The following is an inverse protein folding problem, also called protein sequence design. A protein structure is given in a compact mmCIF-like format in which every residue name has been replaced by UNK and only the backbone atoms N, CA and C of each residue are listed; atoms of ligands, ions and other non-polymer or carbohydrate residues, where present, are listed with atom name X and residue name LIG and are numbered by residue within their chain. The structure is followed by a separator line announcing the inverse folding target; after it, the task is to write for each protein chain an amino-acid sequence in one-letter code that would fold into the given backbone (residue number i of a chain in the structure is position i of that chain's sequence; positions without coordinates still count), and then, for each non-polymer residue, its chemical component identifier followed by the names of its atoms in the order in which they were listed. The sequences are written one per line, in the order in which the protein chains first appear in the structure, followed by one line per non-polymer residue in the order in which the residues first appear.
data_IF_604371045233
#
_entry.id   IF_604371045233
#
_cell.length_a   1.000
_cell.length_b   1.000
_cell.length_c   1.000
_cell.angle_alpha   90.00
_cell.angle_beta   90.00
_cell.angle_gamma   90.00
#
_symmetry.space_group_name_H-M   'P 1'
#
loop_
_entity.id
_entity.type
_entity.pdbx_description
1 polymer ?
#
# COMPACT_ATOMS: atom_id res chain seq x y z
N UNK A 1 -6.75 26.19 -81.57
CA UNK A 1 -7.95 27.49 -81.28
C UNK A 1 -7.35 27.24 -80.08
N UNK A 2 -6.52 28.78 -79.09
CA UNK A 2 -6.93 29.39 -78.58
C UNK A 2 -7.78 29.70 -77.05
N UNK A 3 -7.43 30.35 -76.11
CA UNK A 3 -6.60 31.04 -75.53
C UNK A 3 -6.18 31.54 -74.03
N UNK A 4 -5.08 31.44 -73.84
CA UNK A 4 -4.89 32.65 -72.78
C UNK A 4 -5.83 32.65 -71.40
N UNK A 5 -5.36 32.42 -70.48
CA UNK A 5 -4.90 33.44 -69.39
C UNK A 5 -3.97 33.20 -68.01
N UNK A 6 -2.97 33.81 -67.70
CA UNK A 6 -2.36 33.93 -66.63
C UNK A 6 -2.73 35.37 -65.57
N UNK A 7 -2.69 35.82 -64.62
CA UNK A 7 -1.55 35.69 -63.80
C UNK A 7 -1.36 35.29 -62.55
N UNK A 8 -0.28 35.38 -61.72
CA UNK A 8 0.41 36.37 -61.40
C UNK A 8 1.60 35.50 -60.45
N UNK A 9 2.50 37.01 -59.95
CA UNK A 9 3.71 35.62 -59.51
C UNK A 9 4.20 37.17 -58.11
N UNK A 10 3.45 36.93 -56.97
CA UNK A 10 4.24 37.35 -55.94
C UNK A 10 5.10 36.64 -55.21
N UNK A 11 6.22 37.57 -54.90
CA UNK A 11 7.53 37.22 -53.43
C UNK A 11 7.00 37.72 -52.36
N UNK A 12 6.99 36.92 -51.43
CA UNK A 12 7.09 36.66 -49.78
C UNK A 12 8.51 36.58 -49.42
N UNK A 13 9.23 37.14 -48.71
CA UNK A 13 10.42 36.84 -48.36
C UNK A 13 10.20 36.12 -46.73
N UNK A 14 11.36 35.66 -46.73
CA UNK A 14 11.09 35.06 -45.31
C UNK A 14 12.06 35.82 -44.43
N UNK A 15 11.47 36.03 -42.67
CA UNK A 15 12.11 36.74 -42.33
C UNK A 15 13.33 35.53 -40.99
N UNK A 16 14.02 35.98 -40.88
CA UNK A 16 15.04 36.31 -40.28
C UNK A 16 15.19 35.48 -38.48
N UNK A 17 15.39 34.48 -37.59
CA UNK A 17 15.26 34.38 -36.40
C UNK A 17 16.01 35.19 -35.74
N UNK A 18 15.44 35.67 -35.01
CA UNK A 18 16.36 36.79 -33.78
C UNK A 18 16.76 35.63 -32.70
N UNK A 19 18.28 35.48 -32.00
CA UNK A 19 18.44 35.61 -30.99
C UNK A 19 18.94 37.08 -30.15
N UNK A 20 18.40 36.33 -28.75
CA UNK A 20 19.22 37.33 -28.03
C UNK A 20 20.06 36.62 -26.62
N UNK A 21 21.34 37.12 -26.83
CA UNK A 21 21.74 36.76 -25.39
C UNK A 21 21.72 37.10 -24.66
N UNK A 22 21.58 36.74 -23.52
CA UNK A 22 21.99 37.45 -22.25
C UNK A 22 21.67 36.55 -20.65
N UNK A 23 23.03 35.82 -20.52
CA UNK A 23 22.85 35.14 -19.06
C UNK A 23 23.06 35.86 -17.61
N UNK A 24 22.61 36.22 -16.62
CA UNK A 24 22.81 36.78 -15.44
C UNK A 24 23.47 35.44 -14.20
N UNK A 25 25.01 35.28 -14.55
CA UNK A 25 25.09 34.37 -13.24
C UNK A 25 24.80 34.82 -11.94
N UNK A 26 23.58 33.60 -11.46
CA UNK A 26 24.11 33.85 -9.86
C UNK A 26 24.42 32.97 -9.20
N UNK A 27 25.59 32.92 -8.69
CA UNK A 27 26.42 33.11 -7.31
C UNK A 27 26.26 32.16 -6.88
N UNK A 28 26.62 30.51 -6.80
CA UNK A 28 25.74 29.14 -5.39
C UNK A 28 25.93 29.83 -3.83
N UNK A 29 25.74 29.24 -2.76
CA UNK A 29 25.73 30.05 -1.81
C UNK A 29 24.51 29.23 -0.79
N UNK A 30 24.34 28.27 -1.00
CA UNK A 30 23.67 27.50 0.17
C UNK A 30 24.12 26.10 0.39
N UNK A 31 24.28 25.90 1.19
CA UNK A 31 24.75 24.31 2.08
C UNK A 31 23.78 23.35 2.06
N UNK A 32 23.61 22.66 0.82
CA UNK A 32 23.01 21.56 0.64
C UNK A 32 23.69 20.19 1.96
N UNK A 33 22.64 20.52 3.57
CA UNK A 33 22.77 19.43 4.50
C UNK A 33 22.64 18.56 3.68
N UNK A 34 22.91 17.18 3.28
CA UNK A 34 22.88 15.52 3.38
C UNK A 34 21.90 15.07 3.93
N UNK A 35 20.60 15.13 3.75
CA UNK A 35 19.64 14.83 4.28
C UNK A 35 19.74 13.32 3.30
N UNK A 36 20.64 12.22 3.92
CA UNK A 36 20.36 10.98 3.21
C UNK A 36 19.02 10.14 3.49
N UNK A 37 18.02 9.99 2.49
CA UNK A 37 17.01 9.34 2.91
C UNK A 37 17.41 8.38 3.35
N UNK A 38 17.02 7.35 4.30
CA UNK A 38 16.86 5.87 4.59
C UNK A 38 16.40 5.27 3.42
N UNK A 39 16.99 3.96 3.29
CA UNK A 39 16.79 2.83 2.15
C UNK A 39 15.07 2.08 2.89
N UNK A 40 14.38 2.42 1.14
CA UNK A 40 12.85 1.96 1.84
C UNK A 40 12.93 0.52 1.84
N UNK A 41 12.81 0.60 3.06
CA UNK A 41 12.75 -1.21 3.58
C UNK A 41 12.29 -1.84 4.78
N UNK A 42 11.27 -1.18 5.72
CA UNK A 42 10.52 -1.29 7.01
C UNK A 42 9.40 -0.64 7.25
N UNK A 43 8.38 -1.04 6.05
CA UNK A 43 6.98 -0.15 6.56
C UNK A 43 6.30 -1.99 5.82
N UNK A 44 6.02 -2.65 6.98
CA UNK A 44 5.46 -4.10 6.66
C UNK A 44 4.33 -3.92 7.94
N UNK A 45 3.00 -3.88 7.90
CA UNK A 45 1.95 -4.01 8.85
C UNK A 45 1.99 -3.26 9.99
N UNK A 46 1.83 -1.77 10.20
CA UNK A 46 0.93 -1.66 11.80
C UNK A 46 -0.43 -2.34 11.38
N UNK A 47 -0.83 -2.73 12.51
CA UNK A 47 -2.39 -3.29 13.00
C UNK A 47 -3.65 -2.24 12.76
N UNK A 48 -4.48 -2.24 12.13
CA UNK A 48 -6.11 -1.27 12.15
C UNK A 48 -6.53 -1.82 12.99
N UNK A 49 -6.05 -2.44 14.11
CA UNK A 49 -6.92 -2.65 15.29
C UNK A 49 -6.40 -1.89 16.76
N UNK A 50 -5.11 -1.72 16.79
CA UNK A 50 -4.34 -0.73 17.57
C UNK A 50 -5.07 1.08 17.73
N UNK A 51 -5.30 1.38 16.29
CA UNK A 51 -6.32 2.90 16.37
C UNK A 51 -7.29 3.31 17.77
N UNK A 52 -8.15 1.86 17.95
CA UNK A 52 -9.15 2.01 18.58
C UNK A 52 -9.22 1.43 20.22
N UNK A 53 -7.94 0.95 20.60
CA UNK A 53 -7.73 0.02 22.05
C UNK A 53 -6.91 1.01 22.63
N UNK A 54 -7.49 1.59 23.81
CA UNK A 54 -7.03 2.65 24.82
C UNK A 54 -6.31 3.59 24.75
N UNK A 55 -6.27 4.57 25.90
CA UNK A 55 -5.43 5.87 25.44
C UNK A 55 -4.31 5.77 25.93
N UNK A 56 -3.99 4.98 27.05
CA UNK A 56 -2.76 4.84 27.50
C UNK A 56 -1.51 4.17 26.93
N UNK A 57 -2.30 2.88 26.20
CA UNK A 57 -1.07 2.10 25.14
C UNK A 57 -0.35 2.93 24.21
N UNK A 58 -1.83 4.18 23.33
CA UNK A 58 -0.98 5.12 22.86
C UNK A 58 0.12 6.24 23.20
N UNK A 59 -0.17 6.40 24.34
CA UNK A 59 0.42 7.51 25.33
C UNK A 59 2.04 6.59 25.48
N UNK A 60 2.10 5.48 25.70
CA UNK A 60 3.20 4.70 26.47
C UNK A 60 3.92 4.70 24.95
N UNK A 61 3.55 4.16 23.76
CA UNK A 61 4.02 3.87 23.11
C UNK A 61 4.79 5.01 22.30
N UNK A 62 4.55 6.35 22.45
CA UNK A 62 4.65 7.44 21.95
C UNK A 62 5.64 8.46 22.81
N UNK A 63 5.86 7.86 24.38
CA UNK A 63 7.19 8.44 25.05
C UNK A 63 8.37 8.06 24.03
N UNK A 64 8.30 7.06 23.76
CA UNK A 64 9.63 6.78 23.32
C UNK A 64 10.00 7.73 21.42
N UNK A 65 9.18 8.88 21.52
CA UNK A 65 9.60 8.97 20.28
C UNK A 65 9.73 10.83 20.85
N UNK A 66 11.16 11.49 20.20
CA UNK A 66 11.05 12.99 20.72
C UNK A 66 9.75 13.46 20.54
N UNK A 67 9.32 14.46 21.12
CA UNK A 67 7.97 15.29 20.98
C UNK A 67 7.83 15.55 20.15
N UNK A 68 9.18 16.37 19.48
CA UNK A 68 7.98 17.18 17.89
C UNK A 68 7.70 16.13 17.05
N UNK A 69 8.45 14.53 17.11
CA UNK A 69 7.91 13.58 16.05
C UNK A 69 6.85 12.85 16.56
N UNK A 70 6.33 12.74 17.66
CA UNK A 70 4.85 12.01 18.31
C UNK A 70 3.37 13.30 17.97
N UNK A 71 3.92 14.60 18.09
CA UNK A 71 2.63 15.32 17.37
C UNK A 71 2.52 15.25 16.22
N UNK A 72 3.53 15.35 15.06
CA UNK A 72 3.38 15.54 13.42
C UNK A 72 2.97 13.82 13.01
N UNK A 73 3.58 12.61 13.99
CA UNK A 73 3.06 11.81 13.93
C UNK A 73 1.51 10.84 14.19
N UNK A 74 1.44 11.42 15.34
CA UNK A 74 -0.05 11.73 15.83
C UNK A 74 -1.24 11.92 14.98
N UNK A 75 -0.79 13.21 14.86
CA UNK A 75 -1.32 14.62 13.72
C UNK A 75 -1.37 13.53 11.68
N UNK A 76 -0.47 12.76 11.32
CA UNK A 76 -0.43 12.46 10.32
C UNK A 76 -1.29 10.74 10.50
N UNK A 77 -1.28 10.13 11.58
CA UNK A 77 -2.04 8.53 11.86
C UNK A 77 -3.29 8.83 12.03
N UNK A 78 -3.96 9.90 12.70
CA UNK A 78 -5.28 10.97 12.60
C UNK A 78 -5.68 11.16 11.34
N UNK A 79 -4.78 11.77 10.44
CA UNK A 79 -5.06 11.99 9.02
C UNK A 79 -5.31 10.89 8.46
N UNK A 80 -4.14 10.18 8.35
CA UNK A 80 -4.39 8.85 7.55
C UNK A 80 -5.42 7.91 7.60
N UNK A 81 -6.06 7.93 9.07
CA UNK A 81 -7.02 6.33 9.78
C UNK A 81 -8.09 7.35 8.89
N UNK A 82 -9.05 8.45 8.84
CA UNK A 82 -9.93 9.18 8.09
C UNK A 82 -9.57 9.03 6.86
N UNK A 83 -8.51 9.82 6.29
CA UNK A 83 -8.39 9.48 5.10
C UNK A 83 -8.57 8.36 4.28
N UNK A 84 -8.02 7.32 4.95
CA UNK A 84 -8.64 5.82 4.26
C UNK A 84 -10.04 5.57 4.57
N UNK A 85 -10.44 5.82 5.54
CA UNK A 85 -11.40 5.45 5.99
C UNK A 85 -13.01 6.19 5.17
N UNK A 86 -12.73 7.33 4.38
CA UNK A 86 -13.13 8.35 3.74
C UNK A 86 -13.32 7.67 2.23
N UNK A 87 -12.17 7.83 1.75
CA UNK A 87 -11.45 7.87 0.49
C UNK A 87 -12.06 6.59 -0.73
N UNK A 88 -12.70 5.90 0.41
CA UNK A 88 -13.56 4.53 -0.06
C UNK A 88 -14.79 5.06 -0.30
N UNK A 89 -15.30 6.13 0.02
CA UNK A 89 -16.86 6.53 -0.35
C UNK A 89 -17.70 5.87 0.10
N UNK A 90 -17.62 4.82 1.10
CA UNK A 90 -18.66 3.89 1.68
C UNK A 90 -18.75 4.57 2.78
N UNK A 91 -18.11 5.45 3.91
CA UNK A 91 -18.08 6.16 4.74
C UNK A 91 -19.27 7.36 4.96
N UNK A 92 -19.89 7.59 6.23
CA UNK A 92 -20.82 8.84 6.23
C UNK A 92 -20.53 9.00 7.58
N UNK A 93 -20.08 10.37 8.36
CA UNK A 93 -19.87 11.05 9.33
C UNK A 93 -21.26 11.67 9.83
N UNK A 94 -20.99 11.47 11.34
CA UNK A 94 -21.98 12.75 11.94
C UNK A 94 -21.06 14.11 12.04
N UNK A 95 -21.92 15.04 12.72
CA UNK A 95 -21.06 16.35 13.17
C UNK A 95 -20.91 16.46 14.78
N UNK A 96 -20.62 15.36 15.66
CA UNK A 96 -20.55 15.17 16.33
C UNK A 96 -18.87 14.37 16.12
N UNK A 97 -18.79 13.66 15.27
CA UNK A 97 -17.60 12.76 14.81
C UNK A 97 -16.39 13.32 14.23
N UNK A 98 -17.46 14.36 13.09
CA UNK A 98 -16.50 15.49 12.38
C UNK A 98 -15.53 16.66 13.67
N UNK A 99 -16.49 16.86 14.61
CA UNK A 99 -16.56 17.99 15.80
C UNK A 99 -15.33 17.67 16.36
N UNK A 100 -15.19 16.08 16.66
CA UNK A 100 -14.20 15.49 17.49
C UNK A 100 -12.76 15.20 16.84
N UNK A 101 -12.74 14.99 15.86
CA UNK A 101 -11.55 14.78 14.93
C UNK A 101 -11.11 15.87 14.28
N UNK A 102 -11.97 16.93 13.88
CA UNK A 102 -10.67 18.40 13.84
C UNK A 102 -10.95 18.97 15.09
N UNK A 103 -11.03 18.38 16.14
CA UNK A 103 -11.08 19.00 17.21
C UNK A 103 -11.43 20.69 17.58
N UNK A 104 -13.00 21.07 17.14
CA UNK A 104 -13.49 22.25 17.54
C UNK A 104 -14.82 21.81 17.85
N UNK A 105 -15.76 23.20 18.39
CA UNK A 105 -16.80 22.66 19.10
C UNK A 105 -17.76 22.42 17.71
N UNK A 106 -19.09 21.89 18.22
CA UNK A 106 -20.65 21.52 16.97
C UNK A 106 -20.32 22.81 16.28
N UNK A 107 -20.59 23.82 17.24
CA UNK A 107 -21.18 24.63 16.75
C UNK A 107 -20.66 25.79 15.91
N UNK A 108 -19.32 25.78 15.55
CA UNK A 108 -18.34 26.16 14.59
C UNK A 108 -18.32 24.56 13.45
N UNK A 109 -18.63 23.88 13.36
CA UNK A 109 -18.88 23.20 12.52
C UNK A 109 -20.41 23.63 11.76
N UNK A 110 -21.37 23.79 12.56
CA UNK A 110 -22.66 24.35 12.14
C UNK A 110 -22.58 25.33 11.91
N UNK A 111 -21.98 26.12 12.24
CA UNK A 111 -21.67 27.95 11.28
C UNK A 111 -21.26 27.65 10.48
N UNK A 112 -20.18 27.23 9.96
CA UNK A 112 -19.50 27.03 8.67
C UNK A 112 -20.39 26.06 7.72
N UNK A 113 -21.26 25.24 8.28
CA UNK A 113 -22.01 24.33 7.39
C UNK A 113 -23.29 25.67 6.57
N UNK A 114 -23.51 26.46 7.81
CA UNK A 114 -24.63 27.22 7.78
C UNK A 114 -24.25 28.43 6.77
N UNK A 115 -22.93 28.88 7.16
CA UNK A 115 -22.62 30.00 6.18
C UNK A 115 -22.38 29.21 4.54
N UNK A 116 -21.85 28.18 4.45
CA UNK A 116 -21.30 27.68 3.32
C UNK A 116 -22.62 26.52 2.26
N UNK A 117 -23.83 26.61 2.95
CA UNK A 117 -24.76 25.56 2.68
C UNK A 117 -24.55 25.13 1.46
N UNK A 118 -24.40 25.71 0.38
CA UNK A 118 -24.86 25.22 -1.07
C UNK A 118 -23.00 25.03 -1.48
N UNK A 119 -22.55 24.92 -1.54
CA UNK A 119 -20.61 24.28 -1.31
C UNK A 119 -21.24 22.82 -0.63
N UNK A 120 -21.78 22.66 0.38
CA UNK A 120 -21.27 21.76 1.58
C UNK A 120 -22.57 20.51 0.80
N UNK A 121 -23.83 21.02 0.26
CA UNK A 121 -24.90 20.12 -0.74
C UNK A 121 -24.48 19.96 -1.64
N UNK A 122 -23.59 20.38 -2.48
CA UNK A 122 -23.04 20.15 -4.08
C UNK A 122 -21.67 19.50 -3.34
N UNK A 123 -21.31 19.04 -2.41
CA UNK A 123 -19.93 18.04 -2.11
C UNK A 123 -20.55 16.64 -0.88
N UNK A 124 -21.85 16.64 -1.19
CA UNK A 124 -22.78 15.49 -0.43
C UNK A 124 -23.13 15.86 0.79
N UNK A 125 -23.23 16.66 1.66
CA UNK A 125 -23.66 16.67 2.66
C UNK A 125 -25.26 16.70 2.68
N UNK A 126 -25.55 15.83 3.32
CA UNK A 126 -26.90 15.41 3.54
C UNK A 126 -27.77 15.77 4.76
N UNK A 127 -29.05 15.96 4.88
CA UNK A 127 -29.61 16.21 6.33
C UNK A 127 -31.03 15.37 6.39
N UNK A 128 -30.90 13.83 6.66
CA UNK A 128 -32.46 13.12 5.78
C UNK A 128 -33.54 13.88 6.85
N UNK A 129 -34.54 13.63 6.09
CA UNK A 129 -35.85 14.07 6.15
C UNK A 129 -36.46 12.84 6.86
N UNK A 130 -37.36 13.05 8.25
CA UNK A 130 -37.61 11.92 8.12
C UNK A 130 -39.05 10.82 7.29
N UNK A 131 -39.28 12.06 6.10
CA UNK A 131 -40.75 11.02 4.98
C UNK A 131 -39.60 10.53 4.18
N UNK A 132 -37.84 10.52 4.07
CA UNK A 132 -37.12 10.28 3.33
C UNK A 132 -36.87 7.96 3.95
N UNK A 133 -36.56 8.32 5.11
CA UNK A 133 -36.09 7.15 5.92
C UNK A 133 -37.25 6.36 6.07
N UNK A 134 -38.43 6.37 5.94
CA UNK A 134 -40.03 5.68 5.96
C UNK A 134 -40.19 4.99 4.64
N UNK A 135 -39.07 5.42 3.63
CA UNK A 135 -39.49 4.52 2.73
C UNK A 135 -38.52 3.15 2.74
N UNK A 136 -37.51 3.49 2.84
CA UNK A 136 -36.60 1.98 3.47
C UNK A 136 -37.09 1.49 4.23
N UNK A 137 -37.15 -0.05 4.01
CA UNK A 137 -37.57 -1.67 4.67
C UNK A 137 -37.26 -1.59 5.90
N UNK A 138 -36.23 -1.39 6.60
CA UNK A 138 -35.99 -1.60 8.03
C UNK A 138 -35.92 -0.72 8.57
N UNK A 139 -38.00 -0.33 8.99
CA UNK A 139 -38.41 0.03 9.78
C UNK A 139 -38.17 0.39 11.13
N UNK A 140 -38.04 -1.09 11.81
CA UNK A 140 -37.90 -1.17 13.33
C UNK A 140 -37.00 -0.46 13.93
N UNK A 141 -36.12 -0.36 13.58
CA UNK A 141 -34.32 -0.19 13.87
C UNK A 141 -34.50 1.75 14.29
N UNK A 142 -35.47 2.26 13.31
CA UNK A 142 -35.68 3.83 13.35
C UNK A 142 -36.25 4.32 14.52
N UNK A 143 -37.03 3.50 14.99
CA UNK A 143 -38.65 3.63 16.02
C UNK A 143 -37.65 4.52 17.56
N UNK A 144 -36.34 4.59 17.54
CA UNK A 144 -35.69 5.08 18.97
C UNK A 144 -35.73 6.56 18.53
N UNK A 145 -35.47 7.27 17.17
CA UNK A 145 -34.95 8.69 16.71
C UNK A 145 -36.70 9.35 17.09
N UNK A 146 -37.78 8.67 16.81
CA UNK A 146 -39.37 9.38 16.99
C UNK A 146 -39.28 10.34 17.48
N UNK A 147 -39.09 11.49 16.95
CA UNK A 147 -39.72 12.83 17.30
C UNK A 147 -38.13 13.49 17.60
N UNK A 148 -37.12 13.21 17.11
CA UNK A 148 -35.22 13.87 17.64
C UNK A 148 -35.35 14.45 15.89
N UNK A 149 -34.36 15.67 15.53
CA UNK A 149 -33.97 15.74 14.67
C UNK A 149 -32.74 14.30 14.41
N UNK A 150 -32.97 14.52 13.11
CA UNK A 150 -32.16 13.43 12.28
C UNK A 150 -30.73 14.39 12.61
N UNK A 151 -29.46 13.69 12.70
CA UNK A 151 -28.30 13.79 12.86
C UNK A 151 -27.91 14.19 11.28
N UNK A 152 -27.13 15.09 10.91
CA UNK A 152 -26.22 15.57 9.92
C UNK A 152 -25.51 14.65 9.26
N UNK A 153 -25.56 13.99 7.89
CA UNK A 153 -24.98 13.44 7.48
C UNK A 153 -23.49 13.86 6.79
N UNK A 154 -22.38 13.59 6.62
CA UNK A 154 -21.29 14.37 5.56
C UNK A 154 -20.34 13.21 5.32
N UNK A 155 -20.57 13.39 3.75
CA UNK A 155 -20.03 12.79 2.87
C UNK A 155 -18.37 12.91 2.92
N UNK A 156 -17.44 12.18 2.63
CA UNK A 156 -16.10 11.99 2.74
C UNK A 156 -15.50 13.93 1.98
N UNK A 157 -15.89 13.95 0.81
CA UNK A 157 -16.00 15.20 0.24
C UNK A 157 -16.20 16.66 0.78
N UNK A 158 -17.38 16.43 1.73
CA UNK A 158 -17.91 17.53 2.77
C UNK A 158 -17.22 17.53 3.94
N UNK A 159 -16.94 16.69 4.06
CA UNK A 159 -15.34 16.45 5.31
C UNK A 159 -13.85 17.04 4.88
N UNK A 160 -13.74 16.79 4.25
CA UNK A 160 -12.54 17.79 3.60
C UNK A 160 -12.61 19.02 3.56
N UNK A 161 -13.84 19.45 2.72
CA UNK A 161 -14.44 20.68 2.74
C UNK A 161 -14.31 21.69 3.72
N UNK A 162 -15.32 20.79 5.26
CA UNK A 162 -14.59 21.57 6.27
C UNK A 162 -13.46 21.72 6.51
N UNK A 163 -12.43 20.82 6.37
CA UNK A 163 -11.13 21.24 7.07
C UNK A 163 -10.31 22.27 5.63
N UNK A 164 -11.05 22.39 4.86
CA UNK A 164 -10.19 23.91 3.78
C UNK A 164 -10.87 24.90 4.79
N UNK A 165 -12.43 25.13 5.08
CA UNK A 165 -12.59 26.20 5.55
C UNK A 165 -12.37 26.49 6.73
N UNK A 166 -12.26 25.47 7.54
CA UNK A 166 -11.63 25.47 9.14
C UNK A 166 -10.01 25.99 9.42
N UNK A 167 -9.65 27.27 9.68
CA UNK A 167 -8.38 28.00 9.43
C UNK A 167 -7.79 27.77 10.82
N UNK A 168 -8.17 27.85 12.28
CA UNK A 168 -7.38 27.59 13.13
C UNK A 168 -7.35 26.39 13.88
N UNK A 169 -7.81 25.65 13.51
CA UNK A 169 -7.78 23.50 13.92
C UNK A 169 -6.48 23.40 13.62
N UNK A 170 -5.62 22.61 14.18
CA UNK A 170 -4.07 22.10 13.69
C UNK A 170 -4.22 21.23 12.84
N UNK A 171 -5.56 20.23 13.14
CA UNK A 171 -5.96 19.07 12.45
C UNK A 171 -6.15 19.54 10.93
N UNK A 172 -7.05 20.50 11.06
CA UNK A 172 -7.79 21.12 9.37
C UNK A 172 -6.26 21.67 8.71
N UNK A 173 -5.09 22.33 8.97
CA UNK A 173 -3.88 23.04 8.57
C UNK A 173 -2.84 21.94 8.44
N UNK A 174 -3.17 20.83 9.56
CA UNK A 174 -2.42 19.32 8.71
C UNK A 174 -3.22 18.78 7.39
N UNK A 175 -4.14 18.72 7.08
CA UNK A 175 -4.98 18.47 6.50
C UNK A 175 -4.89 18.91 4.95
N UNK A 176 -5.14 19.89 5.04
CA UNK A 176 -4.46 20.88 3.94
C UNK A 176 -3.39 20.95 3.00
N UNK A 177 -1.79 20.90 4.43
CA UNK A 177 -0.56 20.49 3.74
C UNK A 177 -0.94 19.56 2.99
N UNK A 178 -1.36 18.50 3.66
CA UNK A 178 -1.10 16.56 3.36
C UNK A 178 -1.44 16.56 1.95
N UNK A 179 -3.08 17.44 2.10
CA UNK A 179 -3.55 17.37 0.30
C UNK A 179 -2.63 18.10 -0.97
N UNK A 180 -1.67 19.10 -0.13
CA UNK A 180 -0.75 19.69 -1.11
C UNK A 180 -0.12 19.16 -1.88
N UNK A 181 0.42 18.28 -1.03
CA UNK A 181 2.03 17.23 -1.10
C UNK A 181 1.15 16.49 -1.76
N UNK A 182 0.17 15.91 -1.65
CA UNK A 182 -0.39 14.72 -2.83
C UNK A 182 -0.73 15.32 -4.13
N UNK A 183 -1.37 16.57 -4.08
CA UNK A 183 -0.81 17.29 -5.77
C UNK A 183 0.01 17.52 -5.97
N UNK A 184 0.92 17.94 -5.32
CA UNK A 184 2.08 18.32 -6.05
C UNK A 184 3.27 16.98 -6.52
N UNK A 185 2.87 15.86 -5.66
CA UNK A 185 3.11 14.53 -5.89
C UNK A 185 2.62 13.86 -7.08
N UNK A 186 0.90 14.10 -7.12
CA UNK A 186 0.41 13.54 -8.53
C UNK A 186 0.72 14.20 -9.53
N UNK A 187 0.52 15.41 -9.45
CA UNK A 187 0.90 16.08 -10.84
C UNK A 187 2.51 15.70 -11.25
N UNK A 188 3.38 15.45 -10.13
CA UNK A 188 5.03 15.26 -10.83
C UNK A 188 4.50 13.42 -11.74
N UNK A 189 4.39 13.03 -10.58
CA UNK A 189 3.97 11.37 -10.64
C UNK A 189 3.61 11.26 -12.47
N UNK A 190 2.38 11.94 -12.47
CA UNK A 190 1.28 11.70 -13.83
C UNK A 190 2.43 12.49 -15.27
N UNK A 191 3.17 12.89 -14.96
CA UNK A 191 4.04 13.51 -16.07
C UNK A 191 5.31 12.14 -16.11
N UNK A 192 5.52 11.85 -15.20
CA UNK A 192 6.65 10.70 -15.35
C UNK A 192 5.63 9.66 -15.98
N UNK A 193 4.15 9.26 -15.63
CA UNK A 193 3.78 8.07 -16.43
C UNK A 193 3.85 8.36 -17.79
N UNK A 194 3.48 9.70 -18.26
CA UNK A 194 3.09 10.19 -19.75
C UNK A 194 4.33 9.96 -20.35
N UNK A 195 5.85 10.25 -19.88
CA UNK A 195 6.64 10.23 -20.74
C UNK A 195 7.23 8.48 -20.27
N UNK A 196 7.17 8.08 -19.64
CA UNK A 196 7.02 6.17 -19.51
C UNK A 196 6.49 5.50 -20.62
N UNK A 197 5.25 6.03 -21.10
CA UNK A 197 4.06 5.82 -22.21
C UNK A 197 4.47 5.81 -22.95
N UNK A 198 5.27 7.25 -23.88
CA UNK A 198 5.54 7.66 -24.49
C UNK A 198 6.67 6.75 -24.92
N UNK A 199 7.59 6.32 -23.99
CA UNK A 199 8.43 5.61 -24.07
C UNK A 199 8.54 3.81 -24.55
N UNK A 200 7.55 3.52 -24.09
CA UNK A 200 7.01 2.15 -24.28
C UNK A 200 6.60 2.31 -25.42
N UNK A 201 5.72 3.11 -26.16
CA UNK A 201 5.25 3.17 -27.29
C UNK A 201 6.43 2.95 -28.21
N UNK A 202 7.73 4.15 -27.91
CA UNK A 202 8.55 4.19 -29.24
C UNK A 202 9.59 2.54 -29.18
N UNK A 203 9.64 1.82 -28.14
CA UNK A 203 10.25 0.63 -27.97
C UNK A 203 9.41 -0.61 -28.38
N UNK A 204 8.19 -0.53 -28.75
CA UNK A 204 7.18 -1.42 -29.57
C UNK A 204 7.02 -1.14 -31.27
N UNK A 205 7.53 0.05 -31.58
CA UNK A 205 7.51 0.48 -32.97
C UNK A 205 9.01 0.23 -33.08
N UNK A 206 9.86 0.04 -32.43
CA UNK A 206 11.40 -0.42 -32.72
C UNK A 206 11.75 -1.91 -32.67
N UNK A 207 10.41 -2.50 -32.02
CA UNK A 207 10.72 -4.18 -32.03
C UNK A 207 9.67 -4.73 -33.24
N UNK A 208 8.70 -3.85 -33.74
CA UNK A 208 8.00 -4.24 -34.76
C UNK A 208 8.78 -3.78 -36.13
N UNK A 209 9.43 -2.79 -36.22
CA UNK A 209 10.29 -2.32 -37.53
C UNK A 209 11.57 -3.45 -37.50
N UNK A 210 12.54 -4.26 -36.41
CA UNK A 210 13.36 -5.08 -36.27
C UNK A 210 12.47 -6.44 -36.70
N UNK A 211 11.44 -6.76 -36.56
CA UNK A 211 10.36 -7.91 -37.12
C UNK A 211 10.47 -7.75 -38.33
N UNK A 212 10.24 -6.85 -39.07
CA UNK A 212 9.72 -6.54 -40.67
C UNK A 212 11.23 -6.84 -40.96
N UNK A 213 12.08 -5.84 -40.69
CA UNK A 213 13.83 -5.89 -41.38
C UNK A 213 14.29 -7.61 -41.20
N UNK A 214 14.18 -7.94 -40.09
CA UNK A 214 13.98 -9.96 -40.69
C UNK A 214 13.31 -10.70 -41.01
N UNK A 215 12.35 -10.58 -41.34
CA UNK A 215 11.71 -11.08 -42.40
C UNK A 215 11.30 -10.69 -43.55
N UNK A 216 12.34 -9.67 -43.74
CA UNK A 216 12.73 -9.07 -45.42
C UNK A 216 13.74 -9.61 -45.79
N UNK A 217 14.82 -9.46 -44.60
CA UNK A 217 16.60 -10.28 -44.74
C UNK A 217 16.20 -11.93 -44.90
N UNK A 218 15.04 -12.37 -44.73
CA UNK A 218 14.83 -13.89 -44.60
C UNK A 218 14.74 -14.56 -45.96
N UNK A 219 13.83 -13.98 -46.81
CA UNK A 219 13.78 -13.95 -47.89
C UNK A 219 14.85 -13.92 -48.97
N UNK A 220 16.17 -13.16 -48.81
CA UNK A 220 17.32 -13.20 -49.89
C UNK A 220 17.70 -14.70 -49.73
N UNK A 221 17.34 -15.41 -48.84
CA UNK A 221 18.55 -16.99 -48.71
C UNK A 221 18.22 -17.83 -49.74
N UNK A 222 19.32 -18.27 -50.40
CA UNK A 222 19.39 -19.50 -50.92
C UNK A 222 18.48 -20.62 -50.25
N UNK A 223 17.77 -21.33 -51.35
CA UNK A 223 16.73 -22.64 -51.57
C UNK A 223 16.76 -23.48 -50.40
N UNK A 224 18.22 -24.03 -50.65
CA UNK A 224 18.68 -24.98 -50.08
C UNK A 224 18.73 -24.45 -48.50
N UNK A 225 19.32 -23.29 -48.14
CA UNK A 225 19.86 -22.86 -46.63
C UNK A 225 18.45 -22.61 -45.93
N UNK A 226 17.19 -22.28 -46.74
CA UNK A 226 15.99 -22.36 -46.39
C UNK A 226 15.09 -23.51 -45.95
N UNK A 227 15.21 -24.51 -46.51
CA UNK A 227 15.01 -25.77 -46.14
C UNK A 227 15.65 -26.23 -45.07
N UNK A 228 17.03 -26.30 -44.61
CA UNK A 228 17.85 -26.48 -43.41
C UNK A 228 17.59 -25.44 -42.19
N UNK A 229 17.35 -24.02 -42.78
CA UNK A 229 16.54 -23.49 -41.40
C UNK A 229 15.40 -23.52 -40.96
N UNK A 230 14.31 -24.23 -42.12
CA UNK A 230 13.03 -24.58 -42.05
C UNK A 230 13.00 -25.99 -40.66
N UNK A 231 13.69 -26.45 -41.47
CA UNK A 231 13.68 -27.72 -40.40
C UNK A 231 14.00 -27.28 -38.49
N UNK A 232 15.31 -26.60 -38.87
CA UNK A 232 15.90 -25.68 -37.17
C UNK A 232 14.80 -24.86 -36.72
N UNK A 233 13.99 -23.89 -37.79
CA UNK A 233 12.55 -23.30 -37.38
C UNK A 233 11.93 -23.75 -36.22
N UNK A 234 11.89 -25.10 -37.15
CA UNK A 234 10.67 -26.32 -36.31
C UNK A 234 10.92 -26.41 -35.26
N UNK A 235 12.20 -27.47 -35.10
CA UNK A 235 12.51 -27.57 -33.85
C UNK A 235 12.45 -26.73 -32.99
N UNK A 236 13.12 -25.75 -33.22
CA UNK A 236 13.11 -24.48 -32.05
C UNK A 236 12.28 -23.85 -31.86
N UNK A 237 10.96 -24.62 -32.49
CA UNK A 237 9.35 -23.69 -31.94
C UNK A 237 8.96 -24.76 -31.40
N UNK A 238 9.00 -26.19 -31.84
CA UNK A 238 8.24 -27.32 -30.98
C UNK A 238 9.02 -27.38 -29.50
N UNK A 239 10.87 -27.04 -29.37
CA UNK A 239 11.14 -26.94 -27.91
C UNK A 239 10.47 -25.65 -27.68
N UNK A 240 10.32 -24.42 -28.04
CA UNK A 240 9.87 -23.14 -27.27
C UNK A 240 8.32 -23.75 -26.88
N UNK A 241 7.49 -24.52 -28.06
CA UNK A 241 5.66 -24.76 -27.29
C UNK A 241 6.30 -25.74 -26.49
N UNK A 242 7.14 -26.37 -26.21
CA UNK A 242 7.23 -27.48 -24.89
C UNK A 242 7.34 -26.71 -23.88
N UNK A 243 8.73 -25.93 -23.88
CA UNK A 243 8.50 -24.99 -22.83
C UNK A 243 7.45 -24.02 -22.15
N UNK A 244 7.28 -23.65 -23.33
CA UNK A 244 6.20 -22.58 -22.43
C UNK A 244 4.54 -23.81 -22.33
N UNK A 245 4.84 -24.84 -22.68
CA UNK A 245 3.82 -25.80 -22.18
C UNK A 245 3.86 -26.61 -21.15
N UNK A 246 5.13 -26.79 -20.48
CA UNK A 246 5.89 -27.10 -18.86
C UNK A 246 5.98 -26.12 -18.04
N UNK A 247 6.00 -24.63 -18.79
CA UNK A 247 6.22 -23.63 -17.63
C UNK A 247 4.59 -23.01 -17.00
N UNK A 248 4.10 -23.54 -18.46
CA UNK A 248 2.20 -23.14 -17.50
C UNK A 248 1.88 -24.52 -16.93
N UNK A 249 2.19 -25.54 -17.30
CA UNK A 249 2.30 -26.28 -15.80
C UNK A 249 2.78 -26.26 -14.97
N UNK A 250 3.80 -25.46 -14.71
CA UNK A 250 4.65 -25.51 -13.21
C UNK A 250 3.53 -24.28 -12.53
N UNK A 251 3.29 -22.85 -13.38
CA UNK A 251 2.37 -21.81 -13.16
C UNK A 251 1.02 -22.58 -12.31
N UNK A 252 0.36 -23.19 -13.24
CA UNK A 252 -0.64 -23.97 -12.47
C UNK A 252 -0.54 -24.82 -11.26
N UNK A 253 0.52 -25.63 -11.23
CA UNK A 253 0.84 -26.17 -9.55
C UNK A 253 1.22 -25.28 -8.71
N UNK A 254 2.08 -24.43 -9.06
CA UNK A 254 1.71 -23.08 -7.99
C UNK A 254 0.64 -22.61 -7.66
N UNK A 255 0.06 -22.13 -8.63
CA UNK A 255 -1.07 -21.54 -8.31
C UNK A 255 -2.06 -22.32 -6.95
N UNK A 256 -1.92 -23.88 -7.56
CA UNK A 256 -2.79 -25.07 -6.66
C UNK A 256 -2.25 -25.21 -5.23
N UNK A 257 -1.18 -25.16 -5.26
CA UNK A 257 -0.96 -24.98 -3.88
C UNK A 257 -0.73 -23.51 -3.23
N UNK A 258 -0.37 -22.62 -3.48
CA UNK A 258 -0.75 -21.34 -3.11
C UNK A 258 -2.22 -21.11 -2.29
N UNK A 259 -3.05 -21.65 -3.36
CA UNK A 259 -4.12 -21.78 -2.57
C UNK A 259 -4.58 -22.77 -1.72
N UNK A 260 -4.37 -23.73 -1.84
CA UNK A 260 -4.06 -24.99 -0.50
C UNK A 260 -3.85 -24.33 0.64
N UNK A 261 -2.61 -23.33 0.57
CA UNK A 261 -1.69 -23.25 1.70
C UNK A 261 -2.70 -21.75 2.18
N UNK A 262 -3.58 -21.06 1.37
CA UNK A 262 -4.36 -19.88 1.76
C UNK A 262 -5.80 -20.51 2.52
N UNK A 263 -6.49 -21.32 2.33
CA UNK A 263 -7.63 -22.19 2.46
C UNK A 263 -6.98 -22.90 3.74
N UNK A 264 -6.32 -22.96 4.39
CA UNK A 264 -4.99 -23.64 5.42
C UNK A 264 -5.01 -22.51 6.37
N UNK A 265 -4.43 -21.13 6.04
CA UNK A 265 -4.59 -20.58 7.21
C UNK A 265 -5.80 -19.39 7.20
N UNK A 266 -6.47 -19.64 6.28
CA UNK A 266 -7.80 -19.17 6.85
C UNK A 266 -8.77 -19.86 7.73
N UNK A 267 -8.18 -21.05 7.34
CA UNK A 267 -9.34 -22.39 8.81
C UNK A 267 -8.21 -21.98 9.99
N UNK A 268 -6.76 -21.72 9.75
CA UNK A 268 -5.79 -21.59 11.02
C UNK A 268 -6.63 -19.92 11.79
N UNK A 269 -6.90 -19.28 11.12
CA UNK A 269 -7.04 -17.62 11.38
C UNK A 269 -9.10 -17.93 12.12
N UNK A 270 -9.88 -18.88 11.49
CA UNK A 270 -10.93 -19.12 11.72
C UNK A 270 -10.99 -19.84 13.05
N UNK A 271 -9.64 -20.63 13.48
CA UNK A 271 -9.57 -21.26 14.78
C UNK A 271 -9.38 -20.19 15.64
N UNK A 272 -8.06 -19.44 15.64
CA UNK A 272 -7.80 -18.43 16.31
C UNK A 272 -8.51 -17.36 17.06
N UNK A 273 -9.90 -17.18 15.84
CA UNK A 273 -10.76 -15.90 16.21
C UNK A 273 -12.03 -16.51 17.01
N UNK A 274 -12.46 -18.37 17.10
CA UNK A 274 -13.31 -18.47 17.85
C UNK A 274 -12.20 -19.39 19.39
N UNK A 275 -11.00 -19.27 19.60
CA UNK A 275 -10.67 -19.26 20.56
C UNK A 275 -10.07 -17.99 21.58
N UNK A 276 -10.21 -16.89 20.77
CA UNK A 276 -10.38 -15.29 21.13
C UNK A 276 -11.30 -15.05 21.98
N UNK A 277 -12.80 -16.09 21.33
CA UNK A 277 -14.31 -15.58 21.70
C UNK A 277 -14.76 -16.06 22.79
N UNK A 278 -13.72 -17.54 23.12
CA UNK A 278 -14.16 -18.10 24.56
C UNK A 278 -13.50 -18.12 25.94
N UNK A 279 -13.90 -17.11 26.47
CA UNK A 279 -13.11 -17.24 28.11
C UNK A 279 -12.90 -18.49 29.00
N UNK A 280 -12.01 -18.69 29.21
CA UNK A 280 -11.68 -19.77 30.04
C UNK A 280 -11.11 -21.17 29.52
N UNK A 281 -10.71 -21.83 28.28
CA UNK A 281 -10.71 -22.74 27.65
C UNK A 281 -8.44 -22.44 27.43
N UNK A 282 -7.80 -22.54 28.06
CA UNK A 282 -6.67 -22.70 27.92
C UNK A 282 -5.85 -23.62 27.77
N UNK A 283 -6.14 -24.75 27.85
CA UNK A 283 -5.54 -26.26 27.75
C UNK A 283 -5.88 -26.74 26.54
N UNK A 284 -7.04 -26.55 26.32
CA UNK A 284 -7.65 -27.18 25.19
C UNK A 284 -7.45 -27.12 23.69
N UNK A 285 -7.12 -25.48 23.80
CA UNK A 285 -6.81 -24.85 22.51
C UNK A 285 -4.96 -25.51 22.67
N UNK A 286 -4.02 -25.30 23.52
CA UNK A 286 -2.73 -25.80 23.65
C UNK A 286 -2.87 -27.30 23.33
N UNK A 287 -3.54 -27.97 23.34
CA UNK A 287 -3.38 -29.08 22.28
C UNK A 287 -3.83 -29.09 21.02
N UNK A 288 -4.77 -28.53 20.64
CA UNK A 288 -4.98 -28.86 19.23
C UNK A 288 -4.05 -28.17 18.36
N UNK A 289 -3.41 -27.11 18.85
CA UNK A 289 -2.37 -26.49 18.73
C UNK A 289 -0.83 -27.18 18.25
N UNK A 290 -0.63 -28.14 19.62
CA UNK A 290 0.38 -29.24 19.90
C UNK A 290 0.17 -30.52 18.21
N UNK A 291 -0.98 -30.61 18.50
CA UNK A 291 -1.81 -31.94 16.91
C UNK A 291 -1.55 -31.06 16.14
N UNK A 292 -1.96 -30.12 15.98
CA UNK A 292 -1.49 -29.64 14.45
C UNK A 292 -0.08 -29.08 14.28
N UNK A 293 0.68 -28.86 14.96
CA UNK A 293 2.45 -29.20 15.15
C UNK A 293 2.83 -30.37 15.11
N UNK A 294 2.39 -31.37 15.38
CA UNK A 294 2.79 -32.60 14.71
C UNK A 294 2.41 -33.15 13.35
N UNK A 295 1.58 -32.39 12.40
CA UNK A 295 1.42 -32.87 11.36
C UNK A 295 2.72 -32.34 10.45
N UNK A 296 3.42 -31.48 11.23
CA UNK A 296 4.62 -31.06 10.96
C UNK A 296 5.85 -31.57 9.80
N UNK A 297 6.01 -32.90 10.07
CA UNK A 297 7.41 -33.75 9.25
C UNK A 297 7.08 -33.94 7.82
N UNK A 298 5.93 -33.38 7.36
CA UNK A 298 6.05 -33.55 5.62
C UNK A 298 6.07 -31.80 5.42
N UNK A 299 6.56 -30.77 6.08
CA UNK A 299 6.50 -28.91 5.26
C UNK A 299 8.13 -29.37 5.31
N UNK A 300 8.18 -28.52 4.14
CA UNK A 300 9.17 -27.75 3.29
C UNK A 300 10.50 -27.16 4.04
N UNK A 301 11.75 -26.99 3.50
CA UNK A 301 12.57 -26.23 4.41
C UNK A 301 12.34 -25.12 4.70
N UNK A 302 11.52 -24.30 3.05
CA UNK A 302 10.96 -22.69 3.76
C UNK A 302 10.09 -22.70 4.57
N UNK A 303 8.69 -23.98 5.02
CA UNK A 303 7.95 -23.26 5.88
C UNK A 303 8.54 -23.95 7.49
N UNK A 304 8.86 -24.85 7.57
CA UNK A 304 10.01 -24.98 8.51
C UNK A 304 11.05 -23.95 9.21
N UNK A 305 11.49 -23.06 8.37
CA UNK A 305 12.21 -21.97 8.61
C UNK A 305 11.28 -20.63 8.80
N UNK A 306 10.60 -20.73 8.17
CA UNK A 306 9.40 -19.10 8.25
C UNK A 306 8.55 -20.00 9.87
N UNK A 307 8.12 -21.14 10.18
CA UNK A 307 7.45 -21.53 11.38
C UNK A 307 8.71 -20.64 12.52
N UNK A 308 9.74 -21.52 12.38
CA UNK A 308 10.62 -21.07 13.50
C UNK A 308 10.97 -19.44 14.03
N UNK A 309 11.25 -18.25 12.71
CA UNK A 309 11.04 -17.00 12.71
C UNK A 309 9.70 -16.83 13.03
N UNK A 310 8.29 -17.06 13.00
CA UNK A 310 7.32 -16.96 13.58
C UNK A 310 6.92 -16.99 15.15
N UNK A 311 7.44 -18.34 15.05
CA UNK A 311 7.56 -18.72 16.85
C UNK A 311 8.52 -17.86 17.63
N UNK A 312 9.76 -17.22 17.27
CA UNK A 312 10.87 -16.48 17.36
C UNK A 312 10.08 -14.68 18.09
N UNK A 313 9.27 -14.61 17.16
CA UNK A 313 8.26 -13.20 17.06
C UNK A 313 7.38 -13.21 18.00
N UNK A 314 6.89 -14.96 18.38
CA UNK A 314 5.32 -14.83 19.37
C UNK A 314 6.18 -15.07 20.38
N UNK A 315 7.37 -15.66 20.83
CA UNK A 315 8.39 -15.56 21.77
C UNK A 315 8.40 -14.07 22.23
N UNK A 316 9.18 -12.97 21.78
CA UNK A 316 9.85 -11.60 21.49
C UNK A 316 8.01 -11.05 22.35
N UNK A 317 6.80 -11.45 21.81
CA UNK A 317 5.78 -10.81 22.47
C UNK A 317 5.37 -11.20 23.74
N UNK A 318 5.79 -12.16 24.35
CA UNK A 318 5.31 -12.75 25.42
C UNK A 318 5.67 -12.08 26.91
N UNK A 319 5.14 -11.83 27.90
CA UNK A 319 5.20 -11.17 28.91
C UNK A 319 6.42 -11.23 29.71
N UNK A 320 7.10 -10.64 29.93
CA UNK A 320 8.41 -11.03 30.61
C UNK A 320 8.35 -12.08 31.98
N UNK A 321 7.19 -12.29 32.46
CA UNK A 321 7.00 -13.10 33.43
C UNK A 321 6.73 -14.80 33.22
N UNK A 322 7.06 -14.73 31.61
CA UNK A 322 6.09 -15.97 30.93
C UNK A 322 7.66 -16.53 30.76
N UNK A 323 8.11 -18.03 31.76
CA UNK A 323 9.17 -19.26 31.36
C UNK A 323 9.81 -19.21 29.87
N UNK A 324 8.29 -19.37 29.16
CA UNK A 324 9.05 -19.49 27.28
C UNK A 324 9.52 -18.58 26.52
N UNK A 325 9.63 -17.15 27.48
CA UNK A 325 10.70 -15.93 26.83
C UNK A 325 12.24 -16.29 27.09
N UNK A 326 12.26 -17.67 27.74
CA UNK A 326 13.90 -17.37 28.57
C UNK A 326 13.98 -19.28 27.81
N UNK A 327 13.67 -19.92 26.99
CA UNK A 327 13.37 -20.89 25.88
C UNK A 327 14.73 -20.93 25.36
N UNK A 328 15.88 -22.29 25.97
CA UNK A 328 16.80 -22.61 25.23
C UNK A 328 16.76 -22.92 23.61
N UNK A 329 17.31 -22.48 22.71
CA UNK A 329 17.27 -23.18 21.12
C UNK A 329 16.92 -24.82 21.41
N UNK A 330 17.38 -25.49 22.33
CA UNK A 330 16.97 -27.23 22.29
C UNK A 330 15.57 -27.12 22.30
N UNK A 331 14.97 -26.29 23.38
CA UNK A 331 13.60 -26.52 23.82
C UNK A 331 12.75 -26.37 22.30
N UNK A 332 13.20 -25.12 22.30
CA UNK A 332 12.62 -24.68 20.61
C UNK A 332 12.23 -25.60 19.97
N UNK A 333 13.54 -26.41 19.37
CA UNK A 333 13.90 -27.18 18.70
C UNK A 333 13.21 -28.50 19.01
N UNK A 334 12.85 -29.02 19.82
CA UNK A 334 12.01 -29.61 20.37
C UNK A 334 10.76 -29.76 20.17
N UNK A 335 10.06 -28.89 20.52
CA UNK A 335 8.48 -28.41 20.60
C UNK A 335 8.38 -28.10 19.01
N UNK A 336 9.36 -27.56 18.38
CA UNK A 336 8.67 -27.60 16.64
C UNK A 336 9.26 -28.47 16.09
N UNK A 337 9.95 -29.85 16.32
CA UNK A 337 10.63 -30.61 15.44
C UNK A 337 11.87 -30.73 14.50
N UNK A 338 12.15 -29.38 15.27
CA UNK A 338 13.25 -29.02 14.11
C UNK A 338 14.56 -29.20 15.24
N UNK A 339 15.84 -29.68 14.17
CA UNK A 339 17.11 -30.03 15.10
C UNK A 339 18.02 -28.45 15.43
N UNK A 340 18.46 -28.72 16.36
CA UNK A 340 19.05 -27.13 17.41
C UNK A 340 19.65 -26.83 16.37
N UNK A 341 20.39 -27.33 15.25
CA UNK A 341 21.34 -26.57 14.26
C UNK A 341 20.61 -25.82 13.99
N UNK A 342 19.60 -25.97 13.26
CA UNK A 342 18.76 -25.07 12.44
C UNK A 342 18.12 -23.85 13.34
N UNK A 343 17.67 -24.24 14.14
CA UNK A 343 17.11 -22.98 15.22
C UNK A 343 18.23 -22.38 15.11
N UNK A 344 19.12 -22.45 15.93
CA UNK A 344 19.94 -21.51 16.72
C UNK A 344 21.14 -21.17 15.09
N UNK A 345 21.12 -21.68 14.12
CA UNK A 345 21.54 -20.59 12.39
C UNK A 345 20.02 -19.71 12.33
N UNK A 346 19.29 -19.88 12.57
CA UNK A 346 17.97 -18.82 12.17
C UNK A 346 18.11 -17.81 13.34
N UNK A 347 18.01 -18.30 14.49
CA UNK A 347 18.19 -17.40 15.81
C UNK A 347 19.25 -16.59 15.59
N UNK A 348 20.40 -16.56 15.11
CA UNK A 348 21.87 -15.97 14.27
C UNK A 348 21.32 -14.60 13.13
N UNK A 349 20.84 -15.53 12.28
CA UNK A 349 20.43 -14.62 11.16
C UNK A 349 19.53 -13.50 11.49
N UNK A 350 18.35 -14.28 12.78
CA UNK A 350 17.61 -12.87 12.86
C UNK A 350 17.81 -11.94 13.82
N UNK A 351 18.73 -12.42 15.01
CA UNK A 351 19.25 -11.55 15.34
C UNK A 351 20.69 -10.30 14.66
N UNK A 352 20.92 -11.27 14.04
CA UNK A 352 22.14 -10.12 12.87
C UNK A 352 21.09 -9.33 11.89
N UNK A 353 20.02 -9.50 12.05
CA UNK A 353 19.10 -8.35 10.86
C UNK A 353 18.75 -7.13 12.10
N UNK A 354 19.53 -7.14 13.42
CA UNK A 354 18.91 -6.30 14.41
C UNK A 354 20.33 -5.76 14.74
N UNK A 355 20.98 -4.51 14.26
CA UNK A 355 22.27 -4.29 15.22
C UNK A 355 22.56 -4.57 16.74
N UNK A 356 23.48 -5.45 16.67
CA UNK A 356 23.91 -5.45 17.77
C UNK A 356 25.01 -4.49 18.56
N UNK A 357 24.56 -3.93 19.35
CA UNK A 357 25.56 -3.00 20.25
C UNK A 357 26.80 -3.68 20.89
N UNK A 358 28.25 -3.79 19.91
CA UNK A 358 29.55 -4.35 20.69
C UNK A 358 29.55 -4.23 22.54
N UNK A 359 28.88 -5.69 22.49
CA UNK A 359 29.72 -5.82 23.98
C UNK A 359 31.31 -6.02 24.32
N UNK A 360 31.86 -5.73 25.29
CA UNK A 360 33.56 -5.83 25.00
C UNK A 360 33.43 -7.44 26.30
N UNK A 361 34.73 -7.86 24.97
CA UNK A 361 35.46 -9.03 25.56
C UNK A 361 35.98 -8.25 26.99
N UNK A 362 35.41 -9.72 27.89
CA UNK A 362 36.10 -9.59 28.98
C UNK A 362 37.56 -10.57 29.26
N UNK A 363 38.47 -9.84 29.76
CA UNK A 363 39.72 -10.13 29.38
C UNK A 363 39.71 -11.76 30.93
N UNK A 364 40.19 -12.77 30.29
CA UNK A 364 40.53 -14.11 31.75
C UNK A 364 41.22 -15.00 30.79
#
# INVERSE_FOLDING_TARGET
MQSVSSPEFIRGTAPKPLIPHSSPQIICGFPLRSCALPPASSLTILQSEALCESKSLRTEALSKFSPVDIESVLTAAKVHSLFQAFWKNEGWATTAQISQYYEVSEEVVRQAVTAHRDEFVNAGYSTPKWSELKQGENSETFSFFKGRKLPALFNPRAAVLLGMLLRDSAIAKAVRAALLQITENYFALSLEIKRLKEENQRLRDIIESKQQQKQESEVGVSSETMTLLGEMSRVVEAYIASSTSLNKAIHTSIHQQSEKLRLAFENLRRLHDKTLSLPGSSQKTTDEIVNLVKLTPRLSVIERRQAVITFLELIEKLPEDDERKNWSCRQIGAFLGVPYSTVNKIRQEHAGLRETPLRYRKDS
#
